data_IF_734268763425
#
_entry.id   IF_734268763425
#
_cell.length_a   1.000
_cell.length_b   1.000
_cell.length_c   1.000
_cell.angle_alpha   90.00
_cell.angle_beta   90.00
_cell.angle_gamma   90.00
#
_symmetry.space_group_name_H-M   'P 1'
#
loop_
_entity.id
_entity.type
_entity.pdbx_description
1 polymer ?
#
# COMPACT_ATOMS: atom_id res chain seq x y z
N UNK A 1 23.05 -25.87 -14.45
CA UNK A 1 22.63 -24.88 -15.06
C UNK A 1 22.28 -24.44 -13.69
N UNK A 2 23.12 -22.74 -12.68
CA UNK A 2 23.46 -22.44 -11.55
C UNK A 2 22.42 -21.26 -11.95
N UNK A 3 21.28 -21.46 -10.85
CA UNK A 3 20.61 -19.86 -11.24
C UNK A 3 21.67 -18.78 -10.36
N UNK A 4 21.97 -18.02 -10.85
CA UNK A 4 22.50 -16.61 -9.99
C UNK A 4 21.33 -15.90 -9.36
N UNK A 5 21.41 -15.93 -8.25
CA UNK A 5 20.61 -14.66 -7.82
C UNK A 5 21.24 -13.40 -7.96
N UNK A 6 21.43 -12.39 -8.99
CA UNK A 6 21.39 -11.35 -8.98
C UNK A 6 20.73 -10.42 -7.38
N UNK A 7 21.63 -10.19 -7.04
CA UNK A 7 21.12 -9.32 -5.50
C UNK A 7 21.40 -7.81 -5.87
N UNK A 8 20.48 -7.53 -5.06
CA UNK A 8 20.01 -5.61 -4.46
C UNK A 8 20.97 -5.27 -4.15
N UNK A 9 22.32 -5.16 -4.38
CA UNK A 9 23.26 -4.89 -3.83
C UNK A 9 23.69 -3.61 -4.34
N UNK A 10 23.42 -2.76 -5.48
CA UNK A 10 23.61 -1.54 -5.92
C UNK A 10 22.48 -0.77 -5.69
N UNK A 11 21.26 -0.85 -5.02
CA UNK A 11 20.46 0.24 -4.29
C UNK A 11 20.69 0.50 -2.93
N UNK A 12 21.84 -0.20 -2.10
CA UNK A 12 22.43 0.36 -1.18
C UNK A 12 23.32 1.46 -0.94
N UNK A 13 23.78 1.52 -1.91
CA UNK A 13 25.43 2.79 -2.03
C UNK A 13 24.77 3.97 -2.23
N UNK A 14 23.22 4.68 -2.56
CA UNK A 14 22.92 5.94 -2.27
C UNK A 14 22.10 6.06 -1.12
N UNK A 15 21.27 5.22 -0.23
CA UNK A 15 20.40 5.58 0.70
C UNK A 15 21.88 5.47 1.87
N UNK A 16 23.30 4.70 2.09
CA UNK A 16 24.03 4.74 3.06
C UNK A 16 24.95 6.52 3.06
N UNK A 17 24.51 7.22 1.98
CA UNK A 17 25.26 8.59 2.20
C UNK A 17 24.22 9.65 3.20
N UNK A 18 22.57 9.30 3.41
CA UNK A 18 22.18 9.65 3.84
C UNK A 18 22.21 9.44 5.43
N UNK A 19 23.19 8.65 5.64
CA UNK A 19 23.36 8.04 7.30
C UNK A 19 24.16 8.69 8.15
N UNK A 20 25.03 9.96 7.37
CA UNK A 20 26.11 10.42 7.58
C UNK A 20 25.46 11.58 7.68
N UNK A 21 24.05 12.38 7.84
CA UNK A 21 23.66 13.51 8.07
C UNK A 21 23.12 13.44 9.14
N UNK A 22 23.80 14.67 9.98
CA UNK A 22 22.72 14.52 11.43
C UNK A 22 21.23 15.12 10.88
N UNK A 23 20.81 14.81 11.58
CA UNK A 23 18.82 14.97 11.35
C UNK A 23 18.14 15.14 13.16
N UNK A 24 19.07 14.85 13.94
CA UNK A 24 18.65 14.96 15.33
C UNK A 24 17.68 15.89 15.83
N UNK A 25 17.62 17.18 14.71
CA UNK A 25 16.84 18.35 15.21
C UNK A 25 15.94 18.48 13.63
N UNK A 26 15.95 17.70 12.76
CA UNK A 26 15.30 18.15 11.68
C UNK A 26 13.68 17.30 11.21
N UNK A 27 12.74 18.32 11.75
CA UNK A 27 11.25 17.73 11.80
C UNK A 27 11.63 16.92 10.22
N UNK A 28 10.94 15.64 10.10
CA UNK A 28 10.50 15.01 9.33
C UNK A 28 9.50 15.80 8.09
N UNK A 29 9.64 15.98 6.54
CA UNK A 29 9.11 16.74 5.86
C UNK A 29 7.47 15.71 5.53
N UNK A 30 6.62 15.73 6.19
CA UNK A 30 5.48 14.54 5.69
C UNK A 30 4.82 15.18 4.61
N UNK A 31 4.26 16.40 4.23
CA UNK A 31 3.89 16.73 2.91
C UNK A 31 4.10 18.50 3.33
N UNK A 32 4.08 18.88 1.69
CA UNK A 32 5.15 20.66 1.67
C UNK A 32 3.97 21.48 1.83
N UNK A 33 2.70 20.77 1.88
CA UNK A 33 1.57 21.80 1.57
C UNK A 33 0.63 21.45 2.24
N UNK A 34 0.30 20.44 3.11
CA UNK A 34 -0.53 20.04 3.79
C UNK A 34 -0.99 20.41 5.40
N UNK A 35 -1.50 21.97 5.20
CA UNK A 35 -1.46 22.47 6.68
C UNK A 35 -3.00 22.14 6.79
N UNK A 36 -3.63 21.71 8.23
CA UNK A 36 -4.86 21.68 8.17
C UNK A 36 -5.52 20.23 8.45
N UNK A 37 -6.86 20.34 8.98
CA UNK A 37 -7.31 18.64 9.29
C UNK A 37 -7.62 18.09 7.78
N UNK A 38 -7.67 17.24 7.75
CA UNK A 38 -8.20 16.25 6.33
C UNK A 38 -9.60 15.73 6.88
N UNK A 39 -10.52 16.23 7.10
CA UNK A 39 -11.93 15.58 8.01
C UNK A 39 -12.92 15.27 6.87
N UNK A 40 -13.35 14.08 6.48
CA UNK A 40 -14.11 13.98 5.93
C UNK A 40 -16.29 14.42 6.36
N UNK A 41 -16.29 15.02 6.23
CA UNK A 41 -18.15 15.00 6.86
C UNK A 41 -18.99 13.81 6.64
N UNK A 42 -19.89 13.70 7.87
CA UNK A 42 -20.73 12.70 8.10
C UNK A 42 -21.77 12.50 7.42
N UNK A 43 -21.93 13.00 6.15
CA UNK A 43 -23.16 12.14 5.31
C UNK A 43 -22.55 11.83 4.53
N UNK A 44 -23.99 10.81 4.25
CA UNK A 44 -23.93 9.54 3.69
C UNK A 44 -23.69 9.69 1.66
N UNK A 45 -22.66 8.95 1.00
CA UNK A 45 -22.47 8.96 -0.25
C UNK A 45 -22.98 7.75 -0.87
N UNK A 46 -23.86 8.04 -2.28
CA UNK A 46 -24.37 6.86 -3.06
C UNK A 46 -23.18 6.45 -3.92
N UNK A 47 -23.26 5.02 -3.91
CA UNK A 47 -22.11 4.30 -4.59
C UNK A 47 -22.41 3.90 -5.94
N UNK A 48 -22.30 4.82 -7.13
CA UNK A 48 -23.62 4.40 -8.62
C UNK A 48 -23.04 3.78 -9.07
N UNK A 49 -21.95 2.83 -8.94
CA UNK A 49 -21.61 1.78 -10.09
C UNK A 49 -21.31 0.33 -9.62
N UNK A 50 -22.46 -0.29 -9.01
CA UNK A 50 -21.93 -1.69 -7.96
C UNK A 50 -21.31 -2.51 -8.83
N UNK A 51 -21.72 -2.69 -10.61
CA UNK A 51 -21.46 -3.37 -11.30
C UNK A 51 -20.61 -3.95 -11.96
N UNK A 52 -19.49 -2.51 -12.51
CA UNK A 52 -18.36 -2.41 -12.62
C UNK A 52 -17.31 -2.71 -11.75
N UNK A 53 -17.51 -2.58 -10.29
CA UNK A 53 -16.85 -3.12 -8.84
C UNK A 53 -16.84 -4.60 -9.15
N UNK A 54 -18.27 -5.11 -9.52
CA UNK A 54 -17.97 -6.75 -9.17
C UNK A 54 -17.66 -7.75 -10.69
N UNK A 55 -18.05 -6.88 -11.53
CA UNK A 55 -17.34 -7.13 -12.83
C UNK A 55 -15.41 -7.54 -12.39
N UNK A 56 -14.86 -6.76 -11.89
CA UNK A 56 -13.33 -6.78 -11.52
C UNK A 56 -13.21 -7.92 -10.53
N UNK A 57 -14.08 -8.34 -9.94
CA UNK A 57 -13.87 -9.65 -8.56
C UNK A 57 -13.60 -10.90 -9.02
N UNK A 58 -12.44 -11.44 -8.89
CA UNK A 58 -12.30 -12.77 -9.59
C UNK A 58 -12.90 -13.96 -9.15
N UNK A 59 -13.65 -13.70 -8.67
CA UNK A 59 -14.50 -14.73 -7.99
C UNK A 59 -15.78 -14.51 -6.94
N UNK A 60 -16.94 -14.22 -7.93
CA UNK A 60 -18.14 -13.49 -7.50
C UNK A 60 -19.16 -14.75 -7.41
N UNK A 61 -19.71 -14.77 -5.85
CA UNK A 61 -20.93 -15.60 -6.24
C UNK A 61 -22.25 -15.27 -5.71
N UNK A 62 -23.15 -14.13 -6.19
CA UNK A 62 -24.03 -13.36 -6.01
C UNK A 62 -24.85 -14.29 -4.35
N UNK A 63 -24.67 -13.12 -3.53
CA UNK A 63 -24.01 -11.74 -3.11
C UNK A 63 -22.77 -11.50 -2.46
N UNK A 64 -22.02 -12.60 -2.62
CA UNK A 64 -20.65 -12.49 -2.16
C UNK A 64 -19.12 -12.80 -2.79
N UNK A 65 -18.42 -12.48 -2.28
CA UNK A 65 -16.82 -12.59 -2.94
C UNK A 65 -16.61 -13.80 -2.23
N UNK A 66 -16.23 -14.72 -3.01
CA UNK A 66 -15.77 -16.12 -2.42
C UNK A 66 -13.88 -16.02 -2.35
N UNK A 67 -13.56 -16.35 -1.38
CA UNK A 67 -12.42 -16.44 -0.84
C UNK A 67 -11.45 -17.88 -0.67
N UNK A 68 -10.91 -17.91 -0.77
CA UNK A 68 -10.39 -19.51 0.05
C UNK A 68 -10.29 -19.53 1.89
N UNK A 69 -10.64 -20.51 1.69
CA UNK A 69 -10.57 -20.83 2.99
C UNK A 69 -9.80 -21.46 3.64
N UNK A 70 -8.17 -20.89 4.23
CA UNK A 70 -7.59 -21.68 4.68
C UNK A 70 -7.75 -22.01 6.10
N UNK A 71 -7.82 -23.55 6.10
CA UNK A 71 -8.24 -24.23 7.34
C UNK A 71 -6.70 -24.99 7.29
N UNK A 72 -5.44 -24.13 8.29
CA UNK A 72 -4.65 -24.61 8.43
C UNK A 72 -4.91 -25.70 9.96
N UNK A 73 -4.88 -27.17 9.78
CA UNK A 73 -4.74 -28.23 11.04
C UNK A 73 -3.34 -29.06 10.08
N UNK A 74 -2.16 -28.04 10.99
CA UNK A 74 -0.85 -29.11 10.61
C UNK A 74 0.16 -28.08 11.55
#
# INVERSE_FOLDING_TARGET
MTFHSLTFSTSNFGFGQLQAVDLQSVEPAIRADTEGDNLRDDVPQTFENREAMIAEVPNYVEPYIKVPIVLNKE
#
